data_IF_169303062455
#
_entry.id   IF_169303062455
#
_cell.length_a   1.000
_cell.length_b   1.000
_cell.length_c   1.000
_cell.angle_alpha   90.00
_cell.angle_beta   90.00
_cell.angle_gamma   90.00
#
_symmetry.space_group_name_H-M   'P 1'
#
loop_
_entity.id
_entity.type
_entity.pdbx_description
1 polymer ?
#
# COMPACT_ATOMS: atom_id res chain seq x y z
N UNK A 1 5.64 17.75 -17.68
CA UNK A 1 5.10 17.51 -16.27
C UNK A 1 5.25 16.86 -15.26
N UNK A 2 5.23 17.31 -14.23
CA UNK A 2 5.50 17.49 -12.31
C UNK A 2 5.04 16.71 -11.74
N UNK A 3 5.65 15.70 -10.76
CA UNK A 3 5.09 15.42 -9.95
C UNK A 3 3.95 15.75 -9.50
N UNK A 4 3.49 17.15 -9.16
CA UNK A 4 2.38 17.63 -8.44
C UNK A 4 1.56 17.16 -9.73
N UNK A 5 1.57 17.49 -10.86
CA UNK A 5 0.52 17.13 -11.65
C UNK A 5 -0.29 16.06 -12.02
N UNK A 6 0.83 14.97 -11.67
CA UNK A 6 0.17 13.66 -11.69
C UNK A 6 0.14 13.37 -10.17
N UNK A 7 0.09 13.89 -9.06
CA UNK A 7 -0.59 14.09 -7.69
C UNK A 7 -1.92 14.07 -7.86
N UNK A 8 -2.05 15.51 -8.71
CA UNK A 8 -3.37 16.07 -8.83
C UNK A 8 -4.37 15.02 -9.87
N UNK A 9 -3.89 14.37 -11.01
CA UNK A 9 -4.36 13.53 -11.99
C UNK A 9 -4.70 12.20 -11.01
N UNK A 10 -4.15 11.52 -10.15
CA UNK A 10 -4.06 10.44 -9.43
C UNK A 10 -5.04 10.45 -8.75
N UNK A 11 -5.64 11.78 -8.07
CA UNK A 11 -6.48 12.10 -7.27
C UNK A 11 -7.69 12.19 -7.92
N UNK A 12 -8.07 12.74 -8.74
CA UNK A 12 -8.94 12.71 -9.56
C UNK A 12 -9.78 11.68 -10.35
N UNK A 13 -8.30 10.66 -10.45
CA UNK A 13 -8.78 9.00 -10.70
C UNK A 13 -9.68 8.38 -9.44
N UNK A 14 -9.07 8.67 -8.36
CA UNK A 14 -9.60 7.83 -7.36
C UNK A 14 -10.69 8.43 -6.59
N UNK A 15 -11.10 9.61 -7.45
CA UNK A 15 -12.47 10.40 -7.13
C UNK A 15 -13.38 9.42 -7.88
N UNK A 16 -13.05 9.19 -9.51
CA UNK A 16 -13.58 9.05 -10.31
C UNK A 16 -14.51 7.34 -9.93
N UNK A 17 -13.17 6.29 -8.61
CA UNK A 17 -13.46 5.42 -8.79
C UNK A 17 -14.51 6.08 -7.59
N UNK A 18 -15.10 6.63 -6.94
CA UNK A 18 -15.76 7.01 -5.24
C UNK A 18 -15.15 6.39 -4.62
N UNK A 19 -13.73 6.66 -4.55
CA UNK A 19 -12.42 6.22 -2.90
C UNK A 19 -12.16 7.84 -2.26
N UNK A 20 -12.32 7.88 -1.17
CA UNK A 20 -12.14 8.82 -0.09
C UNK A 20 -10.25 9.07 -0.66
N UNK A 21 -10.08 10.20 -0.91
CA UNK A 21 -8.58 11.14 -1.15
C UNK A 21 -8.35 11.91 0.33
N UNK A 22 -7.32 11.99 0.37
CA UNK A 22 -6.57 12.70 1.28
C UNK A 22 -5.14 12.90 0.86
N UNK A 23 -4.51 14.15 1.13
CA UNK A 23 -3.38 14.87 1.87
C UNK A 23 -2.71 14.06 2.80
N UNK A 24 -1.37 13.67 2.98
CA UNK A 24 -1.02 12.95 4.47
C UNK A 24 0.40 13.34 4.32
N UNK A 25 0.92 14.71 4.66
CA UNK A 25 1.82 15.19 4.83
C UNK A 25 2.79 14.26 6.03
N UNK A 26 2.15 14.00 6.57
CA UNK A 26 3.38 12.51 7.82
C UNK A 26 3.76 11.92 6.84
N UNK A 27 3.37 11.79 5.80
CA UNK A 27 4.42 10.39 4.83
C UNK A 27 6.05 11.03 4.04
N UNK A 28 5.93 12.30 4.05
CA UNK A 28 6.91 12.87 3.46
C UNK A 28 7.48 13.65 4.79
N UNK A 29 6.96 13.21 6.03
CA UNK A 29 7.74 13.65 7.14
C UNK A 29 9.38 13.18 7.61
N UNK A 30 10.26 13.95 8.10
CA UNK A 30 12.16 13.26 8.13
C UNK A 30 12.10 12.40 9.40
N UNK A 31 10.86 12.18 9.90
CA UNK A 31 10.76 11.78 11.74
C UNK A 31 10.25 10.34 11.52
N UNK A 32 10.56 9.54 12.14
CA UNK A 32 9.76 8.54 12.79
C UNK A 32 8.41 9.06 13.73
N UNK A 33 7.28 7.93 13.56
CA UNK A 33 5.96 8.77 14.59
C UNK A 33 6.52 8.38 15.89
N UNK A 34 6.64 9.61 16.70
CA UNK A 34 7.19 9.22 18.51
C UNK A 34 7.89 9.32 18.61
N UNK A 35 8.95 9.80 17.96
CA UNK A 35 10.61 10.16 17.83
C UNK A 35 11.05 11.41 17.68
N UNK A 36 12.31 12.03 18.61
CA UNK A 36 12.70 13.39 17.77
C UNK A 36 13.60 13.54 17.01
N UNK A 37 14.32 12.61 16.53
CA UNK A 37 15.38 12.19 15.25
C UNK A 37 15.00 12.41 14.55
N UNK A 38 15.42 13.51 13.57
CA UNK A 38 15.41 13.80 11.99
C UNK A 38 16.09 12.82 11.34
N UNK A 39 15.20 12.25 10.29
CA UNK A 39 16.22 11.86 9.45
C UNK A 39 17.23 12.61 8.62
N UNK A 40 18.13 12.28 8.19
CA UNK A 40 19.47 13.25 7.72
C UNK A 40 19.16 13.20 6.17
N UNK A 41 18.31 12.54 5.45
CA UNK A 41 17.73 11.97 4.08
C UNK A 41 16.48 12.74 3.36
N UNK A 42 17.69 14.14 2.78
CA UNK A 42 16.16 14.65 1.75
C UNK A 42 15.94 14.66 1.14
N UNK A 43 14.62 14.52 1.41
CA UNK A 43 13.56 14.20 0.24
C UNK A 43 13.54 15.04 -1.37
N UNK A 44 13.48 14.28 -2.58
CA UNK A 44 13.40 15.15 -3.95
C UNK A 44 12.43 16.30 -3.81
N UNK A 45 12.58 17.53 -4.03
CA UNK A 45 11.61 18.63 -4.21
C UNK A 45 10.10 18.15 -4.82
N UNK A 46 9.04 18.59 -4.51
CA UNK A 46 8.02 18.18 -4.82
C UNK A 46 7.42 16.55 -4.87
N UNK A 47 8.33 15.85 -3.32
CA UNK A 47 6.76 14.45 -2.65
C UNK A 47 5.98 15.15 -2.34
N UNK A 48 4.94 14.19 -2.47
CA UNK A 48 3.95 14.61 -2.01
C UNK A 48 3.02 13.13 -1.29
N UNK A 49 2.53 12.80 0.32
CA UNK A 49 2.03 12.08 0.43
C UNK A 49 0.54 12.07 0.29
N UNK A 50 -0.10 11.24 0.40
CA UNK A 50 -1.31 10.68 -0.70
C UNK A 50 -2.02 9.59 0.25
N UNK A 51 -3.34 9.78 0.57
CA UNK A 51 -3.98 8.58 0.67
C UNK A 51 -5.02 8.56 -0.58
N UNK A 52 -5.05 6.96 -1.10
CA UNK A 52 -6.03 7.02 -2.58
C UNK A 52 -6.32 5.99 -1.78
N UNK A 53 -7.96 5.66 -1.02
CA UNK A 53 -8.47 4.86 -0.44
C UNK A 53 -7.83 4.06 0.65
N UNK A 54 -7.60 2.96 0.91
CA UNK A 54 -6.97 2.41 1.65
C UNK A 54 -5.55 2.04 1.15
N UNK A 55 -4.66 3.05 0.22
CA UNK A 55 -3.78 2.87 -0.63
C UNK A 55 -2.63 3.72 -0.33
N UNK A 56 -1.73 3.36 0.83
CA UNK A 56 -0.89 4.82 0.61
C UNK A 56 -0.05 5.12 -0.07
N UNK A 57 0.37 6.44 -0.55
CA UNK A 57 0.83 6.70 -1.55
C UNK A 57 2.03 7.75 -1.53
N UNK A 58 3.36 7.68 -1.34
CA UNK A 58 3.99 8.95 -1.44
C UNK A 58 4.33 8.92 -3.63
N UNK A 59 3.92 10.15 -3.86
CA UNK A 59 3.70 10.64 -4.96
C UNK A 59 5.38 11.50 -5.35
N UNK A 60 5.98 11.28 -5.72
CA UNK A 60 7.65 12.01 -6.05
C UNK A 60 8.24 12.25 -7.61
N UNK A 61 9.01 13.21 -7.62
CA UNK A 61 9.92 13.23 -9.05
C UNK A 61 11.28 12.27 -8.56
N UNK A 62 11.57 11.55 -10.55
CA UNK A 62 12.92 10.58 -10.34
C UNK A 62 13.13 11.22 -11.27
N UNK A 63 14.80 11.31 -11.98
CA UNK A 63 15.49 11.88 -12.51
C UNK A 63 16.14 10.89 -13.21
N UNK A 64 15.65 10.83 -14.31
CA UNK A 64 16.55 9.81 -15.28
C UNK A 64 17.75 10.28 -16.11
N UNK A 65 18.49 10.80 -15.51
CA UNK A 65 19.96 10.92 -16.07
C UNK A 65 20.56 10.16 -16.00
N UNK A 66 21.49 9.19 -15.43
CA UNK A 66 22.11 8.23 -15.06
C UNK A 66 21.61 7.37 -14.15
N UNK A 67 21.77 6.31 -14.40
CA UNK A 67 21.46 4.54 -13.55
C UNK A 67 21.70 4.89 -12.01
N UNK A 68 22.70 5.37 -12.11
CA UNK A 68 23.19 5.70 -10.41
C UNK A 68 22.37 6.43 -9.96
N UNK A 69 22.32 7.82 -10.73
CA UNK A 69 21.13 8.92 -9.80
C UNK A 69 20.35 8.42 -9.82
N UNK A 70 19.31 7.78 -10.67
CA UNK A 70 18.37 7.16 -10.40
C UNK A 70 17.96 6.09 -9.53
N UNK A 71 19.10 5.35 -9.17
CA UNK A 71 19.22 4.51 -8.29
C UNK A 71 19.10 4.54 -6.52
N UNK A 72 19.82 6.30 -6.85
CA UNK A 72 20.13 6.98 -5.28
C UNK A 72 19.15 7.74 -4.85
N UNK A 73 18.23 8.08 -5.83
CA UNK A 73 17.24 8.73 -5.77
C UNK A 73 16.04 7.64 -4.99
N UNK A 74 16.05 6.97 -5.70
CA UNK A 74 15.10 5.46 -5.47
C UNK A 74 15.52 4.77 -3.86
N UNK A 75 16.50 4.30 -3.59
CA UNK A 75 17.11 4.81 -2.21
C UNK A 75 16.60 5.35 -1.16
N UNK A 76 16.26 6.56 -1.58
CA UNK A 76 16.27 7.65 -0.58
C UNK A 76 14.46 7.85 -0.33
N UNK A 77 14.09 7.84 -1.55
CA UNK A 77 12.48 7.59 -1.30
C UNK A 77 11.81 5.99 -0.34
N UNK A 78 13.03 5.28 -0.83
CA UNK A 78 12.57 3.87 0.16
C UNK A 78 12.58 3.91 1.60
N UNK A 79 13.73 4.81 1.93
CA UNK A 79 14.19 5.42 3.05
C UNK A 79 13.03 6.12 3.79
N UNK A 80 12.56 7.22 3.18
CA UNK A 80 11.67 7.64 3.48
C UNK A 80 9.95 6.28 3.52
N UNK A 81 9.85 5.89 2.71
CA UNK A 81 8.76 5.00 2.75
C UNK A 81 9.14 3.85 3.93
N UNK A 82 10.25 3.79 4.53
CA UNK A 82 10.17 3.10 6.18
C UNK A 82 9.65 3.70 7.02
N UNK A 83 9.99 5.38 7.22
CA UNK A 83 9.66 6.37 8.12
C UNK A 83 8.20 6.58 7.69
N UNK A 84 7.73 6.61 6.48
CA UNK A 84 6.15 6.75 6.69
C UNK A 84 5.21 5.90 6.84
N UNK A 85 5.37 4.67 6.96
CA UNK A 85 4.64 3.50 7.06
C UNK A 85 4.60 3.75 8.77
N UNK A 86 5.52 4.15 9.46
CA UNK A 86 4.89 4.24 10.74
C UNK A 86 3.90 5.45 11.28
N UNK A 87 3.25 5.94 10.55
CA UNK A 87 2.11 6.70 10.63
C UNK A 87 1.13 6.04 9.66
N UNK A 88 1.22 4.71 9.17
CA UNK A 88 0.06 3.99 8.45
C UNK A 88 -0.33 3.43 9.50
N UNK A 89 -1.55 2.32 9.44
CA UNK A 89 -2.15 1.67 10.08
C UNK A 89 -1.87 0.30 9.29
N UNK A 90 -1.71 -0.84 10.36
CA UNK A 90 -0.70 -2.27 10.37
C UNK A 90 -1.42 -2.94 9.28
N UNK A 91 -2.84 -2.82 8.70
CA UNK A 91 -3.55 -3.38 7.44
C UNK A 91 -3.22 -2.59 6.29
N UNK A 92 -2.80 -1.25 6.20
CA UNK A 92 -2.26 -0.66 5.40
C UNK A 92 -0.92 -0.73 4.77
N UNK A 93 -0.03 -1.16 5.41
CA UNK A 93 1.24 -1.17 4.90
C UNK A 93 1.51 -1.71 3.73
N UNK A 94 0.96 -2.96 3.51
CA UNK A 94 1.05 -4.07 2.77
C UNK A 94 0.65 -2.99 1.58
N UNK A 95 -0.18 -2.22 1.71
CA UNK A 95 -0.61 -2.06 0.42
C UNK A 95 -0.08 -0.33 0.13
N UNK A 96 1.37 -0.22 0.86
CA UNK A 96 2.01 1.44 0.55
C UNK A 96 2.78 1.21 -0.63
N UNK A 97 2.72 2.48 -1.85
CA UNK A 97 3.08 2.59 -3.06
C UNK A 97 3.92 3.66 -3.10
N UNK A 98 5.22 3.70 -3.88
CA UNK A 98 5.60 4.69 -4.64
C UNK A 98 5.28 4.84 -6.00
N UNK A 99 4.65 5.87 -6.34
CA UNK A 99 3.92 6.58 -7.98
C UNK A 99 5.26 7.44 -8.12
N UNK A 100 5.93 7.48 -9.24
CA UNK A 100 7.35 8.34 -9.48
C UNK A 100 6.95 8.99 -10.64
N UNK A 101 7.09 10.03 -11.01
CA UNK A 101 7.02 10.97 -12.20
C UNK A 101 8.39 11.16 -12.48
N UNK A 102 8.19 10.72 -13.65
CA UNK A 102 10.21 10.87 -14.77
C UNK A 102 9.98 12.04 -15.26
N UNK A 103 11.00 13.21 -14.71
CA UNK A 103 11.61 14.10 -14.93
C UNK A 103 12.58 14.39 -16.19
N UNK A 104 12.59 14.54 -17.23
CA UNK A 104 13.52 15.02 -18.71
C UNK A 104 14.40 13.49 -18.79
N UNK A 105 13.73 12.58 -19.40
CA UNK A 105 14.36 11.65 -19.68
C UNK A 105 15.28 12.11 -20.49
N UNK A 106 16.62 11.26 -20.44
CA UNK A 106 17.77 11.41 -21.46
C UNK A 106 16.99 11.18 -22.42
N UNK A 107 16.86 11.44 -23.66
CA UNK A 107 16.10 10.96 -25.39
C UNK A 107 17.08 9.90 -25.61
N UNK A 108 18.60 9.78 -25.49
CA UNK A 108 19.20 8.99 -26.13
C UNK A 108 19.31 7.28 -25.44
N UNK A 109 18.90 7.17 -24.48
CA UNK A 109 19.11 5.97 -23.54
C UNK A 109 17.74 5.03 -23.24
N UNK A 110 17.83 4.07 -23.49
CA UNK A 110 16.56 2.94 -23.83
C UNK A 110 15.89 2.71 -21.77
N UNK A 111 15.58 3.64 -21.50
CA UNK A 111 14.94 3.57 -19.96
C UNK A 111 13.80 2.43 -19.51
N UNK A 112 13.63 1.79 -20.39
CA UNK A 112 12.49 0.79 -20.19
C UNK A 112 13.01 -0.75 -19.60
N UNK A 113 14.26 -0.67 -20.40
CA UNK A 113 15.05 -1.93 -19.02
C UNK A 113 15.09 -1.25 -17.64
N UNK A 114 15.70 -0.34 -17.76
CA UNK A 114 15.93 0.56 -15.90
C UNK A 114 15.14 0.07 -15.33
N UNK A 115 13.98 0.87 -15.89
CA UNK A 115 12.55 0.79 -14.98
C UNK A 115 11.87 0.03 -14.71
N UNK A 116 11.84 -1.28 -15.79
CA UNK A 116 11.49 -2.48 -15.57
C UNK A 116 12.21 -3.19 -14.34
N UNK A 117 13.45 -3.14 -14.22
CA UNK A 117 14.41 -3.71 -13.12
C UNK A 117 14.05 -3.05 -12.08
N UNK A 118 14.03 -1.57 -12.25
CA UNK A 118 13.79 -0.79 -10.56
C UNK A 118 12.46 -1.12 -10.34
N UNK A 119 10.89 -1.48 -10.95
CA UNK A 119 9.88 -1.42 -10.35
C UNK A 119 9.81 -2.91 -10.13
N UNK A 120 10.62 -3.72 -10.58
CA UNK A 120 10.52 -5.39 -9.99
C UNK A 120 10.89 -5.74 -8.41
N UNK A 121 12.01 -4.49 -7.90
CA UNK A 121 12.45 -4.37 -6.55
C UNK A 121 11.32 -4.19 -5.57
N UNK A 122 10.50 -4.91 -4.93
CA UNK A 122 9.98 -4.59 -3.81
C UNK A 122 9.77 -4.88 -2.66
N UNK A 123 11.42 -4.66 -2.44
CA UNK A 123 12.41 -5.17 -0.55
C UNK A 123 11.43 -3.85 0.30
N UNK A 124 10.92 -2.94 0.09
CA UNK A 124 10.06 -1.63 0.84
C UNK A 124 8.57 -1.99 0.61
N UNK A 125 8.40 -1.45 -0.87
CA UNK A 125 6.97 -1.43 -1.30
C UNK A 125 7.14 -1.51 -3.14
N UNK A 126 5.70 -1.54 -3.06
CA UNK A 126 5.37 -1.39 -4.94
C UNK A 126 5.72 -0.49 -5.69
N UNK A 127 6.75 0.26 -6.69
CA UNK A 127 6.56 1.26 -6.69
C UNK A 127 6.63 1.08 -8.84
N UNK A 128 6.31 2.08 -9.15
CA UNK A 128 5.67 2.19 -10.70
C UNK A 128 6.11 3.47 -10.79
N UNK A 129 6.74 3.44 -12.15
CA UNK A 129 7.46 4.61 -12.57
C UNK A 129 6.48 5.41 -13.99
N UNK A 130 5.96 6.20 -13.86
CA UNK A 130 5.02 6.97 -14.87
C UNK A 130 6.72 8.15 -16.26
N UNK A 131 6.47 7.65 -16.88
CA UNK A 131 7.22 8.65 -18.09
C UNK A 131 6.39 8.90 -18.82
N UNK A 132 5.96 10.55 -19.02
CA UNK A 132 4.99 10.93 -19.33
C UNK A 132 5.22 11.07 -20.51
N UNK A 133 4.25 11.07 -21.82
CA UNK A 133 4.25 11.33 -23.44
C UNK A 133 4.04 12.41 -23.31
N UNK A 134 5.14 13.52 -23.47
CA UNK A 134 4.74 15.19 -23.93
C UNK A 134 4.07 15.42 -25.35
N UNK A 135 4.17 14.29 -26.21
CA UNK A 135 2.79 14.62 -27.42
C UNK A 135 1.42 14.11 -27.25
N UNK A 136 0.93 13.05 -26.18
CA UNK A 136 -0.17 11.61 -25.87
C UNK A 136 -0.23 11.82 -24.76
N UNK A 137 0.22 12.65 -24.02
CA UNK A 137 0.03 12.97 -22.73
C UNK A 137 -1.27 12.13 -21.52
N UNK A 138 -2.47 12.39 -21.94
CA UNK A 138 -3.53 11.54 -21.70
C UNK A 138 -3.48 9.99 -22.04
N UNK A 139 -3.07 10.00 -23.23
CA UNK A 139 -3.04 8.08 -23.65
C UNK A 139 -2.04 7.92 -22.64
N UNK A 140 -0.87 8.26 -22.85
CA UNK A 140 0.69 7.62 -21.37
C UNK A 140 -0.04 7.60 -20.22
N UNK A 141 -0.97 8.78 -19.85
CA UNK A 141 -1.51 8.36 -18.17
C UNK A 141 -2.56 7.28 -18.12
N UNK A 142 -2.84 6.59 -19.28
CA UNK A 142 -4.37 5.93 -19.00
C UNK A 142 -3.11 4.67 -19.35
N UNK A 143 -2.28 4.60 -20.45
CA UNK A 143 -1.83 3.14 -19.97
C UNK A 143 -1.00 2.80 -19.16
N UNK A 144 -0.28 4.39 -18.02
CA UNK A 144 0.27 3.96 -16.69
C UNK A 144 -0.56 3.75 -15.86
N UNK A 145 -2.14 4.18 -15.80
CA UNK A 145 -3.04 3.76 -14.69
C UNK A 145 -3.21 2.27 -14.79
N UNK A 146 -3.18 1.70 -15.89
CA UNK A 146 -3.55 0.23 -16.24
C UNK A 146 -2.76 -0.73 -15.09
N UNK A 147 -1.49 0.02 -15.13
CA UNK A 147 -0.35 -1.22 -14.13
C UNK A 147 -0.78 -0.42 -12.66
N UNK A 148 -1.46 0.25 -12.48
CA UNK A 148 -1.37 0.63 -10.75
C UNK A 148 -2.88 0.19 -10.61
N UNK A 149 -2.97 0.25 -8.87
CA UNK A 149 -3.97 -0.81 -8.07
C UNK A 149 -5.41 0.84 -8.56
N UNK A 150 -5.24 1.64 -9.21
CA UNK A 150 -6.26 2.54 -9.71
C UNK A 150 -7.00 2.17 -11.09
N UNK A 151 -6.56 1.28 -11.97
CA UNK A 151 -7.04 0.50 -12.77
C UNK A 151 -8.07 -0.64 -12.44
N UNK A 152 -8.04 -1.01 -11.18
CA UNK A 152 -9.25 -1.43 -10.11
C UNK A 152 -9.77 -2.64 -10.90
N UNK A 153 -9.33 -3.69 -12.09
CA UNK A 153 -9.92 -4.56 -12.43
C UNK A 153 -11.16 -5.63 -12.44
N UNK A 154 -10.52 -5.64 -10.59
CA UNK A 154 -11.12 -6.25 -9.82
C UNK A 154 -12.66 -6.42 -9.82
N UNK A 155 -13.18 -4.97 -9.85
CA UNK A 155 -14.47 -4.01 -9.82
C UNK A 155 -15.72 -4.75 -10.73
N UNK A 156 -14.48 -5.09 -12.13
CA UNK A 156 -15.33 -6.09 -13.51
C UNK A 156 -15.42 -7.59 -12.97
N UNK A 157 -14.56 -7.92 -11.86
CA UNK A 157 -14.83 -9.35 -11.95
C UNK A 157 -15.54 -10.10 -11.30
N UNK A 158 -16.42 -11.24 -12.00
CA UNK A 158 -17.31 -11.26 -11.18
C UNK A 158 -16.99 -12.08 -9.94
N UNK A 159 -17.82 -12.08 -8.64
CA UNK A 159 -17.78 -12.65 -7.30
C UNK A 159 -17.82 -13.88 -7.47
N UNK A 160 -16.28 -14.47 -7.34
CA UNK A 160 -16.21 -16.05 -7.08
C UNK A 160 -17.08 -16.65 -5.85
N UNK A 161 -17.68 -17.23 -5.85
CA UNK A 161 -17.99 -18.20 -4.29
C UNK A 161 -17.64 -18.92 -3.88
N UNK A 162 -17.06 -19.31 -2.75
CA UNK A 162 -16.31 -20.41 -2.14
C UNK A 162 -14.48 -20.72 -3.42
N UNK A 163 -14.24 -19.37 -3.40
CA UNK A 163 -12.73 -19.47 -3.72
C UNK A 163 -11.89 -20.00 -2.86
N UNK A 164 -10.81 -21.11 -3.24
CA UNK A 164 -9.90 -21.85 -2.38
C UNK A 164 -9.92 -21.01 -1.35
N UNK A 165 -9.33 -19.59 -1.07
CA UNK A 165 -9.29 -18.80 -0.28
C UNK A 165 -10.14 -18.41 0.70
N UNK A 166 -11.65 -18.42 -0.03
CA UNK A 166 -12.16 -18.37 1.00
C UNK A 166 -12.92 -19.99 2.30
N UNK A 167 -12.30 -20.62 1.64
CA UNK A 167 -11.91 -22.36 2.49
C UNK A 167 -11.35 -21.73 4.00
N UNK A 168 -10.32 -20.23 3.72
CA UNK A 168 -9.71 -20.03 5.07
C UNK A 168 -10.35 -19.23 6.05
N UNK A 169 -11.95 -18.27 5.22
CA UNK A 169 -12.79 -17.85 6.46
C UNK A 169 -13.35 -18.95 6.52
N UNK A 170 -13.67 -19.05 8.22
CA UNK A 170 -13.97 -19.95 9.40
C UNK A 170 -13.14 -21.08 9.45
N UNK A 171 -11.70 -21.51 8.88
CA UNK A 171 -11.16 -22.33 8.97
C UNK A 171 -10.94 -22.18 10.03
N UNK A 172 -10.68 -21.43 11.46
CA UNK A 172 -10.97 -21.52 12.81
C UNK A 172 -11.92 -22.57 13.72
N UNK A 173 -12.78 -21.83 13.12
CA UNK A 173 -14.74 -22.21 13.55
C UNK A 173 -14.52 -23.71 13.25
N UNK A 174 -14.13 -24.00 11.71
CA UNK A 174 -14.10 -25.43 11.63
C UNK A 174 -13.74 -26.29 12.21
N UNK A 175 -12.35 -26.06 12.49
CA UNK A 175 -11.90 -26.95 13.29
C UNK A 175 -12.15 -27.37 14.71
N UNK A 176 -12.29 -25.52 15.20
CA UNK A 176 -12.93 -25.73 16.46
C UNK A 176 -14.00 -26.65 16.95
N UNK A 177 -14.95 -26.54 16.04
CA UNK A 177 -16.09 -27.74 16.04
C UNK A 177 -16.02 -28.97 15.81
N UNK A 178 -15.04 -29.25 14.59
CA UNK A 178 -14.60 -30.29 14.40
C UNK A 178 -13.65 -31.14 15.97
N UNK A 179 -13.07 -30.29 16.63
CA UNK A 179 -12.47 -30.53 17.75
C UNK A 179 -14.00 -30.84 19.27
N UNK A 180 -14.94 -30.74 18.87
CA UNK A 180 -16.17 -30.49 19.94
C UNK A 180 -16.41 -29.30 20.65
N UNK A 181 -16.51 -28.11 20.08
CA UNK A 181 -16.79 -27.31 20.66
C UNK A 181 -18.30 -26.89 19.74
N UNK A 182 -19.26 -26.49 19.95
CA UNK A 182 -20.68 -25.88 19.33
C UNK A 182 -20.17 -24.66 18.61
N UNK A 183 -21.06 -24.50 17.28
CA UNK A 183 -20.84 -23.50 16.48
C UNK A 183 -20.58 -22.03 17.29
N UNK A 184 -21.95 -21.88 17.57
CA UNK A 184 -21.91 -20.77 18.58
C UNK A 184 -20.87 -20.40 19.83
N UNK A 185 -20.37 -21.26 20.46
CA UNK A 185 -18.90 -21.17 21.03
C UNK A 185 -17.76 -20.78 20.35
N UNK A 186 -17.35 -21.50 19.03
CA UNK A 186 -16.73 -21.71 18.41
C UNK A 186 -16.82 -19.97 17.54
N UNK A 187 -18.02 -19.74 17.06
CA UNK A 187 -17.44 -18.15 16.84
C UNK A 187 -17.50 -17.02 17.82
N UNK A 188 -17.70 -16.83 19.07
CA UNK A 188 -17.23 -16.79 20.12
C UNK A 188 -16.07 -16.72 20.63
N UNK A 189 -15.35 -17.61 20.22
CA UNK A 189 -13.64 -17.91 20.26
C UNK A 189 -12.95 -17.11 19.82
N UNK A 190 -13.39 -17.51 18.31
CA UNK A 190 -12.86 -16.55 16.91
C UNK A 190 -12.87 -15.18 16.80
N UNK A 191 -14.05 -14.42 17.40
CA UNK A 191 -14.28 -12.98 17.37
C UNK A 191 -13.40 -12.52 18.69
N UNK A 192 -13.86 -13.22 19.93
CA UNK A 192 -12.49 -12.84 21.11
C UNK A 192 -11.40 -12.62 20.51
N UNK A 193 -10.47 -13.34 19.87
CA UNK A 193 -9.14 -14.04 19.44
C UNK A 193 -8.63 -12.47 18.34
N UNK A 194 -10.09 -12.15 17.25
CA UNK A 194 -9.87 -11.28 16.62
C UNK A 194 -9.92 -9.01 17.32
N UNK A 195 -10.75 -9.47 18.28
CA UNK A 195 -10.92 -8.52 19.16
C UNK A 195 -9.34 -7.87 19.60
N UNK A 196 -8.21 -8.64 20.09
CA UNK A 196 -7.46 -8.65 21.07
C UNK A 196 -6.65 -7.91 20.52
N UNK A 197 -5.78 -7.08 21.52
CA UNK A 197 -4.46 -6.42 21.04
C UNK A 197 -3.29 -6.94 21.75
N UNK A 198 -3.10 -6.99 23.73
CA UNK A 198 -2.01 -7.40 23.99
C UNK A 198 -1.72 -7.85 25.18
N UNK A 199 -3.39 -9.16 25.74
CA UNK A 199 -2.57 -9.92 27.31
C UNK A 199 -3.40 -11.04 26.88
N UNK A 200 -2.56 -11.99 26.70
CA UNK A 200 -3.00 -13.61 26.84
C UNK A 200 -3.59 -14.08 27.48
N UNK A 201 -3.53 -14.01 28.60
CA UNK A 201 -3.88 -14.22 30.10
C UNK A 201 -5.06 -14.05 30.01
N UNK A 202 -5.68 -13.05 30.03
CA UNK A 202 -7.39 -12.56 29.70
C UNK A 202 -7.88 -13.47 28.76
N UNK A 203 -7.35 -13.71 27.50
CA UNK A 203 -7.89 -14.31 26.53
C UNK A 203 -8.43 -15.71 26.70
N UNK A 204 -7.13 -16.47 27.48
CA UNK A 204 -7.89 -17.64 28.26
C UNK A 204 -8.60 -17.58 28.94
N UNK A 205 -8.58 -17.00 29.88
CA UNK A 205 -9.95 -16.83 30.59
C UNK A 205 -11.44 -16.76 30.42
N UNK A 206 -11.41 -15.32 29.13
CA UNK A 206 -12.88 -15.45 28.51
C UNK A 206 -13.14 -16.66 27.47
N UNK A 207 -11.96 -17.06 26.51
CA UNK A 207 -12.30 -18.27 25.76
C UNK A 207 -13.14 -19.53 27.04
N UNK A 208 -12.41 -19.82 28.19
CA UNK A 208 -12.99 -20.95 29.19
C UNK A 208 -14.15 -20.60 29.71
N UNK A 209 -14.37 -19.51 30.06
CA UNK A 209 -15.78 -19.02 30.01
C UNK A 209 -16.71 -19.27 29.09
N UNK A 210 -16.72 -18.74 28.21
CA UNK A 210 -17.17 -19.01 26.47
C UNK A 210 -17.80 -20.49 26.59
N UNK A 211 -16.56 -21.26 26.63
CA UNK A 211 -16.98 -22.94 26.87
C UNK A 211 -18.14 -23.48 27.88
N UNK A 212 -17.74 -22.96 29.03
CA UNK A 212 -18.34 -23.26 30.30
C UNK A 212 -19.61 -23.06 30.43
N UNK A 213 -19.95 -21.57 30.11
CA UNK A 213 -21.69 -20.99 29.30
C UNK A 213 -22.91 -22.00 28.73
N UNK A 214 -22.03 -22.72 28.18
CA UNK A 214 -22.93 -23.89 26.86
C UNK A 214 -22.94 -25.27 27.28
N UNK A 215 -22.23 -25.61 28.55
CA UNK A 215 -22.50 -26.75 29.44
C UNK A 215 -23.97 -26.67 30.16
#
# INVERSE_FOLDING_TARGET
>A
MTAEQLRDRLIASAMTLGWTTALVPEFTRPQFRGRSDESSVALPIGAYGLRLGNYPTIVAPVVLGSVEEMQTSLRRLHSQMVIARSYMRAEEVINAHLILCAADPSPDADWRNVVDLAERDETVCRKIIWIPDKAALDASYKEFLTRTFLAAPWREADEQFNAPLDNNQGLAQRILVNRGLSREVADQWVNAVRRMSDDPDALVVELVSARGAAQ
#
